data_IF_155958796926
#
_entry.id   IF_155958796926
#
_cell.length_a   1.000
_cell.length_b   1.000
_cell.length_c   1.000
_cell.angle_alpha   90.00
_cell.angle_beta   90.00
_cell.angle_gamma   90.00
#
_symmetry.space_group_name_H-M   'P 1'
#
loop_
_entity.id
_entity.type
_entity.pdbx_description
1 polymer ?
#
# COMPACT_ATOMS: atom_id res chain seq x y z
N UNK A 1 3.40 5.60 -21.15
CA UNK A 1 2.94 5.90 -20.19
C UNK A 1 3.95 6.09 -18.80
N UNK A 2 3.99 6.86 -18.27
CA UNK A 2 5.26 7.06 -17.33
C UNK A 2 4.74 6.14 -16.19
N UNK A 3 5.94 5.26 -15.75
CA UNK A 3 5.78 4.39 -14.66
C UNK A 3 5.26 4.97 -13.56
N UNK A 4 4.57 4.88 -12.40
CA UNK A 4 4.41 5.97 -11.23
C UNK A 4 5.40 4.88 -9.94
N UNK A 5 5.33 3.62 -10.01
CA UNK A 5 5.97 2.90 -8.68
C UNK A 5 7.71 2.60 -9.49
N UNK A 6 8.17 1.71 -8.72
CA UNK A 6 9.26 1.69 -8.90
C UNK A 6 10.21 0.17 -9.33
N UNK A 7 10.99 0.11 -10.31
CA UNK A 7 11.80 -1.50 -10.22
C UNK A 7 12.35 -2.22 -9.12
N UNK A 8 12.74 -1.23 -8.08
CA UNK A 8 13.39 -2.01 -6.82
C UNK A 8 13.24 -0.87 -5.84
N UNK A 9 13.10 -1.20 -5.09
CA UNK A 9 13.12 -0.18 -3.62
C UNK A 9 14.32 -0.45 -2.78
N UNK A 10 14.46 0.42 -1.64
CA UNK A 10 15.50 0.41 -0.54
C UNK A 10 14.74 -0.79 0.27
N UNK A 11 16.13 -1.57 1.17
CA UNK A 11 15.09 -2.67 2.23
C UNK A 11 15.79 -2.51 3.43
N UNK A 12 15.48 -2.29 4.39
CA UNK A 12 16.66 -1.83 5.79
C UNK A 12 16.91 -3.31 5.95
N UNK A 13 17.95 -3.51 6.46
CA UNK A 13 19.08 -4.79 6.96
C UNK A 13 17.96 -5.35 8.15
N UNK A 14 18.09 -3.77 8.90
CA UNK A 14 17.17 -4.24 10.44
C UNK A 14 15.81 -4.26 10.17
N UNK A 15 15.41 -5.02 9.54
CA UNK A 15 14.04 -5.15 9.23
C UNK A 15 13.22 -6.49 10.25
N UNK A 16 13.87 -7.43 10.28
CA UNK A 16 14.24 -8.23 11.61
C UNK A 16 14.30 -8.22 12.85
N UNK A 17 14.42 -7.28 12.88
CA UNK A 17 14.29 -6.39 14.61
C UNK A 17 13.59 -5.80 14.96
N UNK A 18 12.42 -5.33 13.98
CA UNK A 18 11.70 -4.60 14.03
C UNK A 18 10.36 -5.26 14.99
N UNK A 19 9.84 -4.93 15.99
CA UNK A 19 8.49 -5.75 16.69
C UNK A 19 7.53 -6.02 15.90
N UNK A 20 7.19 -5.54 15.39
CA UNK A 20 5.87 -5.47 14.53
C UNK A 20 6.13 -6.70 13.60
N UNK A 21 7.45 -7.10 13.26
CA UNK A 21 8.11 -8.02 12.21
C UNK A 21 7.66 -9.39 12.84
N UNK A 22 8.69 -9.15 14.24
CA UNK A 22 8.30 -10.27 15.02
C UNK A 22 7.23 -10.54 15.78
N UNK A 23 6.15 -9.88 15.62
CA UNK A 23 5.64 -10.18 15.41
C UNK A 23 4.11 -11.14 14.87
N UNK A 24 4.00 -10.80 13.83
CA UNK A 24 4.06 -10.75 12.43
C UNK A 24 4.29 -12.33 12.44
N UNK A 25 5.36 -12.29 12.51
CA UNK A 25 6.18 -13.85 12.23
C UNK A 25 5.67 -15.31 13.48
N UNK A 26 5.44 -14.14 14.61
CA UNK A 26 5.03 -15.03 16.02
C UNK A 26 3.61 -15.51 15.44
N UNK A 27 2.76 -14.68 14.94
CA UNK A 27 1.59 -15.20 14.85
C UNK A 27 1.51 -15.99 13.62
N UNK A 28 1.82 -15.79 12.08
CA UNK A 28 1.42 -15.94 11.16
C UNK A 28 2.68 -16.75 10.83
N UNK A 29 3.47 -17.18 11.02
CA UNK A 29 5.32 -17.61 10.82
C UNK A 29 5.58 -16.86 9.09
N UNK A 30 6.20 -18.10 8.44
CA UNK A 30 6.86 -17.42 7.08
C UNK A 30 5.47 -16.74 6.72
N UNK A 31 4.16 -17.71 6.81
CA UNK A 31 3.02 -17.43 5.45
C UNK A 31 2.94 -16.00 5.90
N UNK A 32 3.00 -15.33 7.35
CA UNK A 32 2.27 -13.95 7.60
C UNK A 32 3.52 -13.15 6.72
N UNK A 33 4.89 -12.94 6.88
CA UNK A 33 5.79 -12.41 6.17
C UNK A 33 6.08 -12.68 4.57
N UNK A 34 5.82 -14.15 4.26
CA UNK A 34 5.46 -13.65 2.79
C UNK A 34 4.38 -13.09 2.16
N UNK A 35 3.43 -12.91 2.55
CA UNK A 35 2.09 -11.99 2.19
C UNK A 35 2.26 -10.88 2.39
N UNK A 36 3.06 -10.36 3.44
CA UNK A 36 3.35 -8.59 4.35
C UNK A 36 4.23 -8.65 2.89
N UNK A 37 5.74 -8.96 2.58
CA UNK A 37 6.71 -8.72 1.57
C UNK A 37 5.78 -8.67 0.42
N UNK A 38 5.25 -9.60 -0.20
CA UNK A 38 4.50 -9.93 -1.27
C UNK A 38 3.78 -7.99 -1.68
N UNK A 39 2.97 -7.88 -0.45
CA UNK A 39 1.86 -6.52 -0.34
C UNK A 39 2.85 -5.64 -1.19
N UNK A 40 3.96 -5.51 -0.31
CA UNK A 40 4.91 -4.91 0.14
C UNK A 40 5.62 -4.17 -1.66
N UNK A 41 6.27 -5.29 -1.97
CA UNK A 41 6.66 -5.13 -2.85
C UNK A 41 5.60 -4.64 -4.17
N UNK A 42 4.44 -5.07 -4.51
CA UNK A 42 3.51 -4.55 -4.85
C UNK A 42 3.38 -2.96 -4.68
N UNK A 43 3.09 -2.08 -3.62
CA UNK A 43 2.78 -0.91 -3.41
C UNK A 43 3.94 0.02 -3.95
N UNK A 44 4.95 -0.84 -3.43
CA UNK A 44 6.21 -0.20 -4.42
C UNK A 44 6.46 -0.09 -5.84
N UNK A 45 6.09 -1.57 -6.29
CA UNK A 45 5.72 -1.56 -8.13
C UNK A 45 4.25 -0.77 -8.90
N UNK A 46 3.87 -0.68 -8.52
CA UNK A 46 2.43 -0.20 -9.12
C UNK A 46 2.77 1.27 -8.71
N UNK A 47 2.37 1.73 -7.69
CA UNK A 47 2.05 3.17 -7.17
C UNK A 47 3.30 4.27 -6.45
N UNK A 48 4.15 3.25 -5.76
CA UNK A 48 4.78 3.40 -5.03
C UNK A 48 4.86 3.43 -3.94
N UNK A 49 3.59 4.14 -3.48
CA UNK A 49 3.30 4.51 -1.71
C UNK A 49 2.26 4.41 -1.31
N UNK A 50 1.23 3.04 -2.27
CA UNK A 50 0.03 2.84 -1.79
C UNK A 50 -0.09 1.71 -2.75
N UNK A 51 -1.55 0.80 -2.40
CA UNK A 51 -1.76 0.17 -3.19
C UNK A 51 -3.77 0.07 -2.54
N UNK A 52 -4.22 0.28 -3.78
CA UNK A 52 -5.72 -0.52 -3.95
C UNK A 52 -5.87 -1.45 -3.68
N UNK A 53 -6.34 -2.58 -2.94
CA UNK A 53 -6.26 -3.41 -2.75
C UNK A 53 -7.65 -4.09 -3.04
N UNK A 54 -7.48 -4.74 -3.96
CA UNK A 54 -9.01 -5.42 -4.80
C UNK A 54 -8.73 -6.59 -4.77
N UNK A 55 -10.03 -7.46 -4.89
CA UNK A 55 -10.53 -8.92 -4.46
C UNK A 55 -9.12 -9.41 -6.06
N UNK A 56 -9.13 -8.72 -7.07
CA UNK A 56 -7.93 -9.43 -7.91
C UNK A 56 -6.22 -10.14 -7.44
N UNK A 57 -6.26 -8.60 -6.16
CA UNK A 57 -4.99 -8.42 -5.38
C UNK A 57 -4.96 -9.97 -4.65
N UNK A 58 -6.48 -10.06 -3.52
CA UNK A 58 -6.10 -11.09 -3.17
C UNK A 58 -6.21 -12.30 -3.59
N UNK A 59 -6.72 -12.68 -5.10
CA UNK A 59 -7.06 -13.83 -5.66
C UNK A 59 -5.06 -13.81 -5.94
N UNK A 60 -4.55 -13.15 -6.93
CA UNK A 60 -3.09 -13.31 -6.98
C UNK A 60 -2.46 -13.31 -5.80
N UNK A 61 -2.33 -12.98 -4.81
CA UNK A 61 -1.76 -13.43 -3.48
C UNK A 61 -1.93 -14.74 -2.86
N UNK A 62 -3.11 -15.32 -2.82
CA UNK A 62 -3.19 -16.49 -2.54
C UNK A 62 -2.98 -17.51 -3.58
N UNK A 63 -3.33 -17.18 -4.74
CA UNK A 63 -2.88 -18.86 -5.63
C UNK A 63 -1.32 -18.50 -5.97
N UNK A 64 -0.52 -17.31 -5.69
CA UNK A 64 0.79 -17.35 -5.63
C UNK A 64 1.64 -17.99 -4.72
N UNK A 65 1.53 -17.99 -3.61
CA UNK A 65 1.59 -18.72 -2.11
C UNK A 65 1.08 -19.68 -1.71
N UNK A 66 0.15 -19.94 -2.67
CA UNK A 66 -1.02 -20.95 -2.24
C UNK A 66 -1.88 -20.80 -1.12
N UNK A 67 -1.98 -20.60 -0.75
CA UNK A 67 -2.55 -19.86 0.56
C UNK A 67 -4.26 -19.81 0.38
N UNK A 68 -5.27 -19.53 1.38
CA UNK A 68 -6.92 -19.70 1.38
C UNK A 68 -6.80 -17.82 1.35
N UNK A 69 -7.74 -17.45 0.65
CA UNK A 69 -7.66 -16.68 0.61
C UNK A 69 -8.42 -15.58 1.84
N UNK A 70 -8.96 -16.48 2.70
CA UNK A 70 -9.38 -15.89 4.07
C UNK A 70 -8.54 -15.64 4.77
N UNK A 71 -7.55 -16.38 4.76
CA UNK A 71 -5.89 -16.64 5.95
C UNK A 71 -5.27 -15.11 4.91
N UNK A 72 -5.10 -15.04 4.14
CA UNK A 72 -4.74 -13.45 3.29
C UNK A 72 -5.41 -12.61 3.88
N UNK A 73 -6.06 -12.21 3.46
CA UNK A 73 -7.22 -11.14 4.22
C UNK A 73 -6.82 -11.22 5.94
N UNK A 74 -6.95 -11.93 6.37
CA UNK A 74 -6.56 -11.99 8.24
C UNK A 74 -5.43 -11.38 8.56
N UNK A 75 -4.19 -12.14 7.79
CA UNK A 75 -3.11 -11.70 7.77
C UNK A 75 -2.53 -10.00 7.15
N UNK A 76 -3.35 -9.72 6.26
CA UNK A 76 -3.43 -7.91 6.25
C UNK A 76 -3.95 -7.67 6.92
N UNK A 77 -5.05 -7.81 7.63
CA UNK A 77 -5.80 -7.11 8.82
C UNK A 77 -5.10 -7.09 10.41
N UNK A 78 -4.58 -7.87 10.64
CA UNK A 78 -3.31 -8.13 11.31
C UNK A 78 -2.25 -7.21 11.23
N UNK A 79 -1.86 -7.11 10.20
CA UNK A 79 -0.56 -6.10 10.00
C UNK A 79 -1.18 -5.17 10.12
N UNK A 80 -2.33 -4.38 9.39
CA UNK A 80 -2.70 -3.38 9.86
C UNK A 80 -3.04 -2.83 11.61
N UNK A 81 -3.51 -3.73 12.31
CA UNK A 81 -4.13 -3.80 13.94
C UNK A 81 -2.48 -3.66 14.57
N UNK A 82 -1.30 -4.26 14.14
CA UNK A 82 -0.01 -3.58 14.58
C UNK A 82 0.94 -3.06 14.41
N UNK A 83 0.38 -2.13 13.28
CA UNK A 83 1.14 -0.90 12.33
C UNK A 83 1.72 -1.14 11.49
N UNK A 84 1.87 -2.04 10.68
CA UNK A 84 2.25 -2.35 9.31
C UNK A 84 1.94 -1.81 8.00
N UNK A 85 0.57 -1.54 8.61
CA UNK A 85 -0.45 -0.62 6.87
C UNK A 85 -0.69 0.29 8.07
N UNK A 86 -1.77 0.88 8.19
CA UNK A 86 -2.51 2.42 8.55
C UNK A 86 -4.11 1.37 8.65
N UNK A 87 -4.41 1.37 9.40
CA UNK A 87 -5.53 0.80 10.04
C UNK A 87 -6.47 1.56 9.19
N UNK A 88 -6.68 2.28 9.49
CA UNK A 88 -7.62 3.45 9.50
C UNK A 88 -8.06 3.65 7.73
N UNK A 89 -7.24 3.45 6.86
CA UNK A 89 -7.11 3.98 5.86
C UNK A 89 -7.49 2.17 4.78
N UNK A 90 -6.93 1.13 5.68
CA UNK A 90 -6.93 0.01 4.82
C UNK A 90 -9.24 -0.34 5.46
N UNK A 91 -9.38 0.12 6.46
CA UNK A 91 -10.71 -0.46 6.85
C UNK A 91 -11.72 0.69 6.30
N UNK A 92 -11.70 1.93 6.43
CA UNK A 92 -12.35 2.73 5.41
C UNK A 92 -12.26 2.85 3.67
N UNK A 93 -10.96 2.58 2.94
CA UNK A 93 -10.56 2.55 1.48
C UNK A 93 -10.09 1.56 1.18
N UNK A 94 -9.79 0.49 2.04
CA UNK A 94 -9.27 -1.07 1.74
C UNK A 94 -8.30 -0.20 0.83
N UNK A 95 -7.35 0.90 0.95
CA UNK A 95 -5.51 0.95 0.74
C UNK A 95 -4.98 0.97 1.90
N UNK A 96 -4.03 -0.03 1.16
CA UNK A 96 -3.00 -0.53 1.69
C UNK A 96 -1.38 0.54 1.51
N UNK A 97 -1.14 1.01 2.92
CA UNK A 97 -0.29 2.10 3.30
C UNK A 97 0.51 2.53 4.20
N UNK A 98 1.24 3.31 4.68
CA UNK A 98 1.94 3.23 5.94
C UNK A 98 2.95 4.89 6.23
N UNK A 99 2.88 5.02 7.11
CA UNK A 99 4.07 6.15 7.66
C UNK A 99 5.44 5.91 6.36
N UNK A 100 5.92 4.71 7.62
CA UNK A 100 7.41 4.53 6.86
C UNK A 100 7.52 3.60 5.12
N UNK A 101 6.33 3.58 4.69
CA UNK A 101 6.39 2.85 3.56
C UNK A 101 6.73 4.37 2.42
N UNK A 102 5.41 5.49 3.06
CA UNK A 102 5.59 6.96 2.74
C UNK A 102 6.65 7.64 2.50
N UNK A 103 7.50 7.42 3.76
CA UNK A 103 9.28 8.16 4.02
C UNK A 103 10.28 7.06 2.87
N UNK A 104 9.96 6.06 2.77
CA UNK A 104 10.49 5.46 1.94
C UNK A 104 10.69 6.07 0.71
N UNK A 105 9.16 5.89 0.28
CA UNK A 105 9.22 6.31 -1.05
C UNK A 105 9.62 7.76 -1.67
N UNK A 106 9.34 8.66 -0.09
CA UNK A 106 10.06 10.45 -0.41
C UNK A 106 11.73 9.94 -0.95
N UNK A 107 12.33 9.22 0.26
CA UNK A 107 13.73 8.80 -0.02
C UNK A 107 14.09 8.56 -1.39
N UNK A 108 13.34 7.41 -1.91
CA UNK A 108 13.80 7.07 -3.53
C UNK A 108 13.01 8.09 -4.59
N UNK A 109 12.29 9.08 -4.35
CA UNK A 109 12.05 9.85 -5.03
C UNK A 109 13.28 11.13 -5.25
N UNK A 110 14.27 11.25 -4.05
CA UNK A 110 15.07 11.98 -4.22
C UNK A 110 16.01 11.32 -4.74
N UNK A 111 16.60 10.30 -4.44
CA UNK A 111 17.81 9.27 -5.22
C UNK A 111 17.22 9.92 -6.80
N UNK A 112 16.31 9.33 -7.48
CA UNK A 112 15.85 9.31 -8.90
C UNK A 112 15.54 10.69 -9.19
N UNK A 113 15.67 11.78 -8.07
CA UNK A 113 15.39 13.24 -9.11
C UNK A 113 13.95 12.94 -9.26
N UNK A 114 12.96 12.42 -8.66
CA UNK A 114 11.78 12.75 -8.93
C UNK A 114 10.70 13.32 -7.82
N UNK A 115 9.81 14.26 -8.42
CA UNK A 115 9.14 14.80 -7.09
C UNK A 115 8.20 13.86 -6.33
N UNK A 116 7.83 13.96 -5.31
CA UNK A 116 7.17 13.08 -4.37
C UNK A 116 5.99 13.17 -3.99
N UNK A 117 4.87 12.51 -5.05
CA UNK A 117 3.54 13.40 -4.95
C UNK A 117 2.92 12.13 -4.12
N UNK A 118 1.81 12.17 -3.09
CA UNK A 118 1.04 11.57 -2.57
C UNK A 118 -0.02 12.42 -2.32
N UNK A 119 -1.20 11.84 -2.60
CA UNK A 119 -2.49 12.41 -2.25
C UNK A 119 -2.91 12.82 -1.12
N UNK A 120 -3.30 13.78 -0.99
CA UNK A 120 -3.53 14.74 0.54
C UNK A 120 -4.89 13.57 1.35
N UNK A 121 -5.85 13.00 0.88
CA UNK A 121 -6.27 11.93 1.61
C UNK A 121 -5.80 10.49 1.62
N UNK A 122 -4.44 10.46 0.89
CA UNK A 122 -3.62 9.40 1.77
C UNK A 122 -2.28 9.72 2.62
N UNK A 123 -2.24 10.86 2.82
CA UNK A 123 -0.57 11.20 3.08
C UNK A 123 -1.09 11.30 4.69
N UNK A 124 0.27 10.42 4.74
CA UNK A 124 0.58 10.21 6.46
C UNK A 124 1.52 11.19 6.84
N UNK A 125 2.70 11.70 5.85
CA UNK A 125 3.64 12.31 6.38
C UNK A 125 3.45 13.82 6.07
N UNK A 126 4.68 14.68 7.05
CA UNK A 126 4.10 16.50 7.11
C UNK A 126 4.26 16.83 5.18
N UNK A 127 3.36 17.47 5.14
CA UNK A 127 3.16 18.34 3.59
C UNK A 127 4.51 18.70 2.95
N UNK A 128 5.79 19.15 4.11
CA UNK A 128 6.66 19.82 3.69
C UNK A 128 7.39 18.83 2.80
N UNK A 129 7.51 17.24 3.32
CA UNK A 129 8.56 16.38 2.46
C UNK A 129 7.66 16.07 0.97
N UNK A 130 6.46 16.51 0.79
CA UNK A 130 6.36 16.08 -0.64
C UNK A 130 5.64 17.04 -1.46
N UNK A 131 5.86 17.19 -2.82
CA UNK A 131 5.78 17.85 -3.69
C UNK A 131 3.87 18.25 -3.92
N UNK A 132 3.58 19.96 -3.80
CA UNK A 132 2.68 20.43 -4.38
C UNK A 132 2.23 19.27 -5.28
N UNK A 133 0.77 19.19 -5.62
CA UNK A 133 -0.29 17.98 -6.31
C UNK A 133 -0.50 19.07 -7.57
N UNK A 134 -0.16 18.87 -8.93
CA UNK A 134 -0.36 19.75 -9.77
C UNK A 134 -1.91 19.95 -9.86
N UNK A 135 -2.08 20.86 -10.37
CA UNK A 135 -3.47 21.36 -10.66
C UNK A 135 -4.19 20.58 -11.51
N UNK A 136 -5.59 20.00 -11.34
CA UNK A 136 -6.36 19.59 -11.85
C UNK A 136 -6.49 19.62 -13.40
N UNK A 137 -6.01 18.61 -14.41
CA UNK A 137 -6.44 19.18 -15.77
C UNK A 137 -7.63 19.62 -16.08
N UNK A 138 -7.62 20.82 -16.72
CA UNK A 138 -8.62 21.46 -17.49
C UNK A 138 -9.69 20.09 -17.50
N UNK A 139 -10.79 19.61 -17.45
CA UNK A 139 -12.30 18.48 -17.94
C UNK A 139 -12.41 19.14 -19.53
N UNK A 140 -11.75 18.13 -20.83
CA UNK A 140 -12.01 18.33 -21.93
C UNK A 140 -13.48 18.46 -22.17
N UNK A 141 -14.33 17.89 -21.21
CA UNK A 141 -15.41 17.50 -21.04
C UNK A 141 -16.61 17.82 -20.06
N UNK A 142 -16.70 19.35 -19.86
CA UNK A 142 -17.13 19.84 -18.86
C UNK A 142 -18.37 19.40 -18.15
N UNK A 143 -18.98 19.01 -17.55
CA UNK A 143 -19.82 18.08 -16.81
C UNK A 143 -20.42 16.28 -16.98
N UNK A 144 -19.31 15.81 -17.29
CA UNK A 144 -18.86 14.17 -17.10
C UNK A 144 -18.13 14.00 -15.59
N UNK A 145 -19.19 13.49 -14.66
CA UNK A 145 -18.23 12.94 -13.43
C UNK A 145 -18.20 11.40 -13.95
N UNK A 146 -16.94 11.12 -14.21
CA UNK A 146 -16.70 9.61 -14.29
C UNK A 146 -17.17 9.23 -12.90
N UNK A 147 -18.18 8.15 -12.52
CA UNK A 147 -18.13 7.20 -11.13
C UNK A 147 -16.77 6.98 -10.59
N UNK A 148 -16.57 7.39 -9.32
CA UNK A 148 -15.22 6.89 -8.73
C UNK A 148 -15.60 5.62 -8.78
N UNK A 149 -14.65 4.91 -9.04
CA UNK A 149 -14.48 3.12 -9.11
C UNK A 149 -14.58 2.71 -7.35
N UNK A 150 -15.63 2.63 -6.87
CA UNK A 150 -15.64 2.33 -5.93
C UNK A 150 -15.19 0.51 -5.41
N UNK A 151 -14.22 0.62 -5.21
CA UNK A 151 -13.79 -0.59 -4.68
C UNK A 151 -14.00 -0.74 -3.08
N UNK A 152 -14.80 -1.94 -3.19
CA UNK A 152 -15.67 -1.68 -1.57
C UNK A 152 -14.63 -2.21 -0.75
N UNK A 153 -13.89 -1.84 0.59
CA UNK A 153 -12.76 -2.61 1.64
C UNK A 153 -14.00 -3.70 2.27
N UNK A 154 -15.17 -3.18 2.70
CA UNK A 154 -16.17 -3.76 3.25
C UNK A 154 -16.39 -4.83 3.12
N UNK A 155 -16.15 -5.34 1.64
CA UNK A 155 -16.85 -6.76 1.13
C UNK A 155 -15.17 -7.83 1.54
N UNK A 156 -13.96 -7.10 2.06
CA UNK A 156 -13.01 -8.26 2.32
C UNK A 156 -12.77 -8.55 3.71
N UNK A 157 -13.48 -7.08 4.61
CA UNK A 157 -13.25 -6.69 5.74
C UNK A 157 -14.59 -7.96 6.65
N UNK A 158 -15.73 -8.26 5.55
CA UNK A 158 -16.92 -8.41 6.30
C UNK A 158 -16.76 -10.50 6.30
N UNK A 159 -16.07 -11.00 5.72
CA UNK A 159 -15.55 -12.61 5.54
C UNK A 159 -14.53 -12.83 6.97
#
# INVERSE_FOLDING_TARGET
MAKQGFSYYKAETDRFQDIKIKRLKKRYHCTGYAVYQYVLNEIYRVRGYFLQFTEDHLFDVSEYWDIDEEEVTAIIGYCAEIGLFNAQLWQEKGVLTGRSIQARYIDICKVCKKAAVIEEGLRLVPAEQVAPAPPPLPSLFPGEEFPAMRIVPGRMAAK
#
